data_IF_115101856020
#
_entry.id   IF_115101856020
#
_cell.length_a   1.000
_cell.length_b   1.000
_cell.length_c   1.000
_cell.angle_alpha   90.00
_cell.angle_beta   90.00
_cell.angle_gamma   90.00
#
_symmetry.space_group_name_H-M   'P 1'
#
loop_
_entity.id
_entity.type
_entity.pdbx_description
1 polymer ?
#
# COMPACT_ATOMS: atom_id res chain seq x y z
N UNK A 1 4.13 -10.95 -47.09
CA UNK A 1 4.70 -9.85 -45.90
C UNK A 1 3.53 -9.95 -45.38
N UNK A 2 3.03 -9.93 -44.21
CA UNK A 2 2.14 -9.39 -43.21
C UNK A 2 2.61 -8.53 -42.44
N UNK A 3 1.44 -7.28 -42.91
CA UNK A 3 1.49 -6.01 -42.33
C UNK A 3 0.39 -6.19 -40.75
N UNK A 4 1.35 -6.03 -39.66
CA UNK A 4 0.18 -6.73 -38.70
C UNK A 4 0.33 -5.13 -38.23
N UNK A 5 -0.77 -4.12 -39.10
CA UNK A 5 -1.25 -2.92 -38.49
C UNK A 5 -2.16 -3.22 -36.73
N UNK A 6 -1.27 -3.91 -35.45
CA UNK A 6 -1.28 -3.71 -34.47
C UNK A 6 -1.30 -2.16 -33.76
N UNK A 7 -2.20 -1.66 -33.97
CA UNK A 7 -2.53 -0.67 -33.64
C UNK A 7 -2.29 -0.34 -31.66
N UNK A 8 -1.32 0.42 -31.40
CA UNK A 8 -0.23 0.22 -30.44
C UNK A 8 -1.71 0.66 -28.90
N UNK A 9 -2.99 0.93 -29.32
CA UNK A 9 -3.87 1.20 -28.62
C UNK A 9 -5.16 -0.07 -28.33
N UNK A 10 -4.95 -1.52 -28.94
CA UNK A 10 -5.33 -2.53 -29.04
C UNK A 10 -4.84 -3.43 -28.11
N UNK A 11 -3.92 -3.14 -27.71
CA UNK A 11 -3.18 -3.89 -26.33
C UNK A 11 -4.01 -3.49 -25.11
N UNK A 12 -4.51 -5.32 -24.53
CA UNK A 12 -5.30 -5.33 -23.91
C UNK A 12 -5.31 -4.23 -22.33
N UNK A 13 -4.00 -4.02 -22.17
CA UNK A 13 -3.54 -3.33 -20.77
C UNK A 13 -3.86 -1.82 -21.35
N UNK A 14 -4.00 -1.34 -22.24
CA UNK A 14 -4.19 -0.10 -22.51
C UNK A 14 -5.93 0.20 -22.49
N UNK A 15 -6.21 -0.81 -22.77
CA UNK A 15 -8.21 -0.79 -22.45
C UNK A 15 -8.51 -1.46 -21.00
N UNK A 16 -7.53 -2.00 -20.32
CA UNK A 16 -7.56 -1.86 -19.34
C UNK A 16 -7.82 -0.91 -18.06
N UNK A 17 -7.12 0.35 -18.92
CA UNK A 17 -6.91 1.62 -17.92
C UNK A 17 -8.25 2.53 -18.27
N UNK A 18 -8.41 2.83 -17.17
CA UNK A 18 -9.97 3.59 -16.71
C UNK A 18 -9.75 4.70 -15.97
N UNK A 19 -9.85 6.17 -16.55
CA UNK A 19 -9.77 7.59 -15.89
C UNK A 19 -10.56 7.36 -15.11
N UNK A 20 -11.80 7.07 -15.24
CA UNK A 20 -12.89 7.56 -13.69
C UNK A 20 -12.32 6.31 -12.54
N UNK A 21 -11.47 5.64 -12.44
CA UNK A 21 -11.21 4.92 -11.20
C UNK A 21 -9.77 4.98 -11.35
N UNK A 22 -9.14 6.07 -11.67
CA UNK A 22 -8.03 6.69 -10.62
C UNK A 22 -8.39 7.97 -10.35
N UNK A 23 -9.58 8.61 -10.99
CA UNK A 23 -9.79 9.90 -9.92
C UNK A 23 -10.30 9.50 -9.23
N UNK A 24 -11.41 8.72 -8.92
CA UNK A 24 -11.50 8.07 -7.34
C UNK A 24 -10.62 7.92 -6.45
N UNK A 25 -9.55 6.66 -6.61
CA UNK A 25 -8.71 6.41 -6.18
C UNK A 25 -7.84 7.60 -5.10
N UNK A 26 -7.70 8.75 -6.68
CA UNK A 26 -7.20 10.03 -5.95
C UNK A 26 -7.62 10.72 -5.07
N UNK A 27 -8.60 11.05 -5.22
CA UNK A 27 -9.57 11.33 -4.26
C UNK A 27 -10.28 10.80 -2.96
N UNK A 28 -10.26 9.60 -3.22
CA UNK A 28 -10.07 8.55 -1.55
C UNK A 28 -9.00 8.97 -0.88
N UNK A 29 -7.67 8.81 -1.67
CA UNK A 29 -6.17 8.92 -1.07
C UNK A 29 -6.35 10.76 0.12
N UNK A 30 -6.81 11.41 -0.86
CA UNK A 30 -6.70 12.67 -0.79
C UNK A 30 -7.61 12.85 0.61
N UNK A 31 -8.98 12.55 0.42
CA UNK A 31 -9.79 11.95 2.30
C UNK A 31 -9.27 11.65 3.26
N UNK A 32 -8.31 10.57 2.86
CA UNK A 32 -8.17 9.70 4.48
C UNK A 32 -6.99 10.63 4.49
N UNK A 33 -5.47 11.30 3.77
CA UNK A 33 -4.67 12.06 4.10
C UNK A 33 -5.08 13.09 4.89
N UNK A 34 -6.02 14.26 4.50
CA UNK A 34 -7.01 15.07 5.59
C UNK A 34 -7.55 14.66 6.63
N UNK A 35 -8.11 13.47 6.86
CA UNK A 35 -8.76 12.78 7.80
C UNK A 35 -7.48 12.41 9.31
N UNK A 36 -6.24 11.69 8.30
CA UNK A 36 -5.44 11.44 9.31
C UNK A 36 -4.13 12.72 9.87
N UNK A 37 -4.54 14.09 9.10
CA UNK A 37 -4.15 15.46 9.48
C UNK A 37 -4.92 15.73 10.28
N UNK A 38 -6.12 15.88 10.29
CA UNK A 38 -6.92 16.51 11.22
C UNK A 38 -7.01 15.70 12.49
N UNK A 39 -7.45 14.20 12.30
CA UNK A 39 -6.78 13.74 13.92
C UNK A 39 -5.44 14.12 14.49
N UNK A 40 -4.68 14.02 13.94
CA UNK A 40 -3.12 14.31 14.65
C UNK A 40 -3.18 15.69 14.96
N UNK A 41 -3.94 17.13 14.40
CA UNK A 41 -4.14 17.95 14.71
C UNK A 41 -4.89 18.74 16.03
N UNK A 42 -6.22 18.09 15.63
CA UNK A 42 -7.32 18.68 16.65
C UNK A 42 -6.97 17.77 17.84
N UNK A 43 -5.84 16.61 18.57
CA UNK A 43 -5.20 16.36 19.54
C UNK A 43 -6.31 15.88 20.35
N UNK A 44 -7.61 16.08 20.17
CA UNK A 44 -8.46 15.25 21.09
C UNK A 44 -8.84 14.26 21.75
N UNK A 45 -7.34 13.06 21.11
CA UNK A 45 -7.72 11.41 21.90
C UNK A 45 -6.16 11.20 22.50
N UNK A 46 -6.61 10.37 23.19
CA UNK A 46 -5.13 9.58 23.98
C UNK A 46 -4.03 9.47 22.64
N UNK A 47 -2.86 9.05 23.07
CA UNK A 47 -1.63 8.61 22.09
C UNK A 47 -2.36 7.59 21.65
N UNK A 48 -2.36 6.32 21.90
CA UNK A 48 -2.48 5.17 21.70
C UNK A 48 -4.17 5.44 21.09
N UNK A 49 -4.43 6.01 20.97
CA UNK A 49 -6.11 5.79 20.16
C UNK A 49 -5.65 6.63 18.82
N UNK A 50 -5.27 7.46 18.89
CA UNK A 50 -4.28 8.39 18.02
C UNK A 50 -3.84 7.82 16.76
N UNK A 51 -2.26 6.73 17.33
CA UNK A 51 -1.64 6.13 16.84
C UNK A 51 -2.78 4.90 15.69
N UNK A 52 -3.77 4.33 16.77
CA UNK A 52 -4.14 3.18 16.13
C UNK A 52 -5.68 3.99 14.85
N UNK A 53 -5.97 5.24 15.24
CA UNK A 53 -6.26 5.51 13.79
C UNK A 53 -5.88 5.97 12.48
N UNK A 54 -4.51 6.38 13.11
CA UNK A 54 -3.83 6.94 11.81
C UNK A 54 -3.47 5.42 11.27
N UNK A 55 -3.13 4.67 12.18
CA UNK A 55 -2.00 3.21 11.27
C UNK A 55 -3.89 2.68 10.35
N UNK A 56 -4.94 2.40 11.05
CA UNK A 56 -6.12 1.92 10.35
C UNK A 56 -6.34 2.90 8.79
N UNK A 57 -6.07 4.44 8.94
CA UNK A 57 -6.23 5.03 7.74
C UNK A 57 -5.20 4.61 6.74
N UNK A 58 -4.19 4.34 7.34
CA UNK A 58 -2.60 4.07 6.44
C UNK A 58 -2.82 3.04 5.48
N UNK A 59 -3.94 1.90 6.44
CA UNK A 59 -3.99 0.69 5.97
C UNK A 59 -5.22 0.68 4.65
N UNK A 60 -6.05 1.18 5.28
CA UNK A 60 -7.11 1.36 3.73
C UNK A 60 -6.69 2.75 3.05
N UNK A 61 -5.97 3.31 3.07
CA UNK A 61 -5.31 3.93 1.89
C UNK A 61 -4.39 3.04 0.99
N UNK A 62 -3.86 2.27 1.47
CA UNK A 62 -2.66 1.47 1.09
C UNK A 62 -3.57 0.14 0.08
N UNK A 63 -4.51 -0.51 0.71
CA UNK A 63 -5.73 -0.97 0.02
C UNK A 63 -5.97 -0.49 -1.11
N UNK A 64 -6.57 0.74 -1.02
CA UNK A 64 -8.05 1.28 -1.88
C UNK A 64 -6.89 1.90 -3.21
N UNK A 65 -5.37 2.45 -2.57
CA UNK A 65 -4.40 2.57 -3.96
C UNK A 65 -3.96 1.32 -4.92
N UNK A 66 -4.03 -0.09 -3.93
CA UNK A 66 -3.41 -1.39 -4.60
C UNK A 66 -4.93 -1.94 -5.47
N UNK A 67 -5.70 -1.44 -5.05
CA UNK A 67 -7.07 -2.23 -6.18
C UNK A 67 -7.65 -1.25 -6.92
N UNK A 68 -7.51 -0.06 -6.60
CA UNK A 68 -8.19 0.82 -8.10
C UNK A 68 -6.64 1.37 -8.72
N UNK A 69 -5.33 1.74 -8.18
CA UNK A 69 -4.30 2.16 -8.90
C UNK A 69 -3.75 0.80 -9.55
N UNK A 70 -3.61 0.80 -8.96
CA UNK A 70 -2.51 -1.18 -9.41
C UNK A 70 -3.06 -2.17 -10.31
N UNK A 71 -4.47 -1.77 -9.88
CA UNK A 71 -5.73 -3.25 -10.82
C UNK A 71 -4.77 -4.05 -10.72
N UNK A 72 -4.48 -4.96 -9.42
CA UNK A 72 -4.32 -6.25 -9.26
C UNK A 72 -5.56 -6.87 -9.12
N UNK A 73 -5.76 -7.27 -11.08
CA UNK A 73 -6.40 -7.37 -11.98
C UNK A 73 -6.82 -9.58 -11.90
N UNK A 74 -7.76 -10.13 -11.72
CA UNK A 74 -7.70 -10.95 -11.49
C UNK A 74 -8.02 -11.84 -13.23
N UNK A 75 -7.29 -11.01 -14.28
CA UNK A 75 -7.36 -11.41 -15.90
C UNK A 75 -5.95 -11.92 -15.52
N UNK A 76 -6.12 -13.35 -16.66
CA UNK A 76 -5.38 -13.94 -16.94
C UNK A 76 -4.08 -13.34 -17.51
N UNK A 77 -3.94 -11.82 -17.95
CA UNK A 77 -2.94 -11.48 -18.78
C UNK A 77 -2.12 -11.02 -17.65
N UNK A 78 -2.77 -10.75 -16.45
CA UNK A 78 -1.72 -9.67 -15.50
C UNK A 78 -1.83 -10.18 -13.76
N UNK A 79 -2.17 -11.78 -13.99
CA UNK A 79 -2.12 -12.53 -12.75
C UNK A 79 -0.71 -12.26 -12.30
N UNK A 80 -0.02 -12.64 -13.01
CA UNK A 80 1.85 -12.62 -12.22
C UNK A 80 2.14 -11.27 -11.86
N UNK A 81 1.21 -10.10 -12.17
CA UNK A 81 1.87 -8.86 -10.81
C UNK A 81 0.98 -9.14 -9.61
N UNK A 82 -0.25 -9.83 -9.59
CA UNK A 82 -0.87 -10.23 -8.48
C UNK A 82 -0.51 -10.90 -7.80
N UNK A 83 0.20 -11.63 -8.41
CA UNK A 83 0.93 -12.98 -7.56
C UNK A 83 2.35 -12.26 -6.70
N UNK A 84 2.85 -11.90 -7.41
CA UNK A 84 4.15 -11.21 -7.15
C UNK A 84 3.90 -9.87 -5.96
N UNK A 85 2.65 -8.81 -6.04
CA UNK A 85 2.52 -7.96 -5.04
C UNK A 85 1.93 -8.99 -3.84
N UNK A 86 1.78 -9.89 -4.04
CA UNK A 86 1.25 -11.15 -2.78
C UNK A 86 2.69 -11.53 -1.99
N UNK A 87 3.54 -11.67 -2.76
CA UNK A 87 4.12 -12.60 -2.16
C UNK A 87 5.29 -11.64 -1.65
N UNK A 88 5.11 -10.90 -1.84
CA UNK A 88 6.32 -9.43 -1.43
C UNK A 88 5.71 -9.20 0.17
N UNK A 89 4.14 -8.90 0.36
CA UNK A 89 3.87 -8.46 1.41
C UNK A 89 4.01 -9.09 2.50
N UNK A 90 4.11 -10.78 2.87
CA UNK A 90 4.56 -11.31 4.06
C UNK A 90 6.03 -11.11 3.93
N UNK A 91 7.45 -11.52 3.12
CA UNK A 91 8.02 -10.78 3.01
C UNK A 91 8.52 -9.68 3.60
N UNK A 92 7.77 -8.41 3.50
CA UNK A 92 7.91 -6.97 4.04
C UNK A 92 7.94 -7.27 5.02
N UNK A 93 6.70 -7.58 5.81
CA UNK A 93 6.36 -7.90 7.21
C UNK A 93 7.29 -8.55 8.09
N UNK A 94 7.87 -9.98 6.94
CA UNK A 94 8.92 -10.13 8.06
C UNK A 94 10.07 -9.63 8.38
N UNK A 95 10.53 -8.95 7.02
CA UNK A 95 12.03 -8.02 7.64
C UNK A 95 11.19 -6.95 7.98
N UNK A 96 10.52 -6.46 8.10
CA UNK A 96 10.52 -5.07 9.40
C UNK A 96 9.99 -5.21 10.79
N UNK A 97 9.37 -6.46 10.68
CA UNK A 97 9.12 -7.59 12.17
C UNK A 97 10.51 -7.84 12.89
N UNK A 98 11.50 -8.49 12.31
CA UNK A 98 12.34 -9.32 12.38
C UNK A 98 13.11 -8.38 12.60
N UNK A 99 13.12 -7.44 11.85
CA UNK A 99 14.86 -6.26 12.43
C UNK A 99 14.79 -5.38 13.15
N UNK A 100 13.14 -4.91 13.38
CA UNK A 100 12.49 -4.38 14.77
C UNK A 100 12.83 -5.14 16.07
N UNK A 101 12.57 -6.22 16.02
CA UNK A 101 12.98 -7.27 16.72
C UNK A 101 14.14 -7.65 17.10
N UNK A 102 14.90 -8.09 16.01
CA UNK A 102 16.37 -7.97 15.71
C UNK A 102 17.37 -6.49 16.64
N UNK A 103 17.08 -5.64 16.37
CA UNK A 103 17.21 -4.46 17.09
C UNK A 103 17.22 -4.07 18.43
N UNK A 104 15.94 -4.51 18.93
CA UNK A 104 14.76 -4.15 20.25
C UNK A 104 16.08 -5.27 21.08
N UNK A 105 15.98 -6.38 20.72
CA UNK A 105 16.80 -7.37 21.40
C UNK A 105 18.48 -7.34 21.42
N UNK A 106 18.96 -6.21 20.70
CA UNK A 106 20.17 -5.98 20.71
C UNK A 106 20.35 -5.00 21.71
N UNK A 107 19.73 -4.20 21.75
CA UNK A 107 19.89 -3.09 22.63
C UNK A 107 20.02 -3.44 23.95
N UNK A 108 18.65 -4.46 24.59
CA UNK A 108 18.52 -4.84 25.87
C UNK A 108 19.87 -5.79 26.44
N UNK A 109 20.56 -6.52 25.03
CA UNK A 109 22.09 -6.84 25.31
C UNK A 109 23.08 -6.42 25.79
N UNK A 110 23.52 -4.98 24.62
CA UNK A 110 24.57 -4.53 24.59
C UNK A 110 24.57 -3.01 25.31
N UNK A 111 23.57 -2.75 26.31
CA UNK A 111 23.66 -1.50 26.17
C UNK A 111 23.72 -2.06 27.93
N UNK A 112 25.27 -2.01 28.47
CA UNK A 112 25.16 -2.06 29.90
C UNK A 112 24.49 -1.43 30.87
N UNK A 113 22.84 -1.60 31.34
CA UNK A 113 22.06 -1.02 32.10
C UNK A 113 20.76 -1.39 32.21
N UNK A 114 20.48 -2.33 31.22
CA UNK A 114 19.27 -2.82 31.38
C UNK A 114 18.49 -3.77 31.86
N UNK A 115 18.62 -3.83 33.01
CA UNK A 115 17.95 -4.66 34.26
C UNK A 115 17.38 -4.10 35.12
#
# INVERSE_FOLDING_TARGET
MAHHDQHPLDHPEVQASSTPKYVFAFILAMGVMIASCLITVVGDMSQLATLTWIGVLALIAVIGQLYFLFKLDTSKAMIWHTVSAAATIPLFFIAIVLTIWMFHHLEMRVMLGAG
#
